data_IF_249251917223
#
_entry.id   IF_249251917223
#
_cell.length_a   1.000
_cell.length_b   1.000
_cell.length_c   1.000
_cell.angle_alpha   90.00
_cell.angle_beta   90.00
_cell.angle_gamma   90.00
#
_symmetry.space_group_name_H-M   'P 1'
#
loop_
_entity.id
_entity.type
_entity.pdbx_description
1 polymer ?
#
# COMPACT_ATOMS: atom_id res chain seq x y z
N UNK A 1 31.50 5.67 5.58
CA UNK A 1 30.55 5.93 4.13
C UNK A 1 29.13 6.35 5.39
N UNK A 2 28.63 7.70 4.67
CA UNK A 2 27.55 8.81 5.31
C UNK A 2 26.48 7.89 5.34
N UNK A 3 25.60 8.09 6.53
CA UNK A 3 24.25 7.53 6.77
C UNK A 3 23.36 7.68 6.14
N UNK A 4 23.59 8.91 5.22
CA UNK A 4 22.69 9.67 4.48
C UNK A 4 22.28 9.24 2.90
N UNK A 5 23.67 8.29 2.32
CA UNK A 5 23.47 7.04 1.36
C UNK A 5 22.73 6.06 1.77
N UNK A 6 22.93 5.71 3.12
CA UNK A 6 22.68 4.55 3.70
C UNK A 6 20.91 4.05 3.60
N UNK A 7 20.18 5.17 3.92
CA UNK A 7 18.76 5.25 3.48
C UNK A 7 18.35 5.84 2.92
N UNK A 8 18.63 6.37 2.00
CA UNK A 8 18.23 7.07 0.25
C UNK A 8 18.59 5.40 -0.28
N UNK A 9 19.51 5.13 -0.19
CA UNK A 9 19.72 3.25 -0.63
C UNK A 9 18.61 2.11 -0.12
N UNK A 10 18.38 2.39 0.97
CA UNK A 10 17.21 1.47 1.63
C UNK A 10 15.83 1.50 1.71
N UNK A 11 15.78 3.00 1.07
CA UNK A 11 14.73 3.36 0.92
C UNK A 11 13.92 2.83 -0.48
N UNK A 12 14.56 1.93 -1.48
CA UNK A 12 14.60 1.42 -2.44
C UNK A 12 14.10 -0.05 -2.37
N UNK A 13 14.23 -0.60 -1.50
CA UNK A 13 14.05 -2.48 -1.37
C UNK A 13 12.80 -1.83 -0.14
N UNK A 14 12.88 -0.52 1.14
CA UNK A 14 11.58 -0.61 1.76
C UNK A 14 10.15 -0.66 0.90
N UNK A 15 10.22 0.09 -0.15
CA UNK A 15 9.26 0.47 -0.79
C UNK A 15 8.42 -0.76 -1.91
N UNK A 16 9.74 -1.29 -2.39
CA UNK A 16 9.08 -2.56 -2.65
C UNK A 16 8.85 -3.79 -1.74
N UNK A 17 9.24 -3.80 -0.74
CA UNK A 17 8.73 -5.14 -0.20
C UNK A 17 7.42 -4.63 0.73
N UNK A 18 7.52 -3.65 0.99
CA UNK A 18 5.74 -2.68 1.40
C UNK A 18 4.90 -3.19 0.48
N UNK A 19 5.54 -2.68 -0.92
CA UNK A 19 4.90 -3.28 -2.43
C UNK A 19 4.42 -4.49 -2.81
N UNK A 20 5.34 -5.52 -2.09
CA UNK A 20 4.66 -7.01 -1.93
C UNK A 20 4.13 -7.43 -0.77
N UNK A 21 4.24 -6.75 0.21
CA UNK A 21 3.38 -7.35 1.39
C UNK A 21 2.12 -6.67 1.06
N UNK A 22 1.49 -5.65 0.86
CA UNK A 22 0.50 -5.18 0.44
C UNK A 22 -0.16 -6.29 -0.30
N UNK A 23 0.22 -6.48 -1.43
CA UNK A 23 -0.50 -7.57 -2.38
C UNK A 23 -0.69 -8.69 -1.30
N UNK A 24 -0.29 -9.32 -0.18
CA UNK A 24 -0.42 -10.29 0.15
C UNK A 24 -1.49 -10.05 1.09
N UNK A 25 -1.62 -8.99 1.53
CA UNK A 25 -2.44 -8.60 2.76
C UNK A 25 -4.15 -7.89 1.86
N UNK A 26 -3.74 -7.78 1.03
CA UNK A 26 -4.96 -7.68 0.15
C UNK A 26 -6.20 -8.59 -0.37
N UNK A 27 -4.85 -9.58 -0.53
CA UNK A 27 -5.48 -11.30 -1.10
C UNK A 27 -6.00 -11.91 0.37
N UNK A 28 -5.23 -11.42 1.68
CA UNK A 28 -5.74 -12.24 2.64
C UNK A 28 -7.56 -11.11 3.16
N UNK A 29 -7.04 -10.24 2.94
CA UNK A 29 -8.62 -9.43 2.94
C UNK A 29 -9.82 -9.98 2.17
N UNK A 30 -9.35 -10.26 1.06
CA UNK A 30 -10.80 -10.66 -0.27
C UNK A 30 -10.97 -11.76 -0.03
N UNK A 31 -10.11 -12.76 0.82
CA UNK A 31 -10.61 -14.07 0.79
C UNK A 31 -11.53 -13.89 1.98
N UNK A 32 -11.39 -12.93 3.37
CA UNK A 32 -12.42 -13.06 4.72
C UNK A 32 -13.48 -12.15 4.10
N UNK A 33 -13.32 -11.00 3.11
CA UNK A 33 -14.41 -10.49 2.53
C UNK A 33 -15.36 -11.99 1.60
N UNK A 34 -14.85 -12.57 1.08
CA UNK A 34 -15.63 -13.32 0.18
C UNK A 34 -16.09 -14.70 1.46
N UNK A 35 -15.15 -15.43 1.90
CA UNK A 35 -15.52 -16.48 2.79
C UNK A 35 -16.53 -15.92 4.01
N UNK A 36 -16.61 -14.67 4.66
CA UNK A 36 -17.47 -14.29 5.61
C UNK A 36 -18.83 -13.54 4.64
N UNK A 37 -19.05 -13.54 3.34
CA UNK A 37 -19.80 -12.85 2.97
C UNK A 37 -19.95 -11.53 3.32
N UNK A 38 -18.71 -10.51 4.06
CA UNK A 38 -18.74 -8.88 4.04
C UNK A 38 -18.86 -8.61 2.70
N UNK A 39 -19.72 -7.52 2.71
CA UNK A 39 -19.53 -6.74 1.57
C UNK A 39 -18.29 -5.60 1.47
N UNK A 40 -17.44 -5.90 1.02
CA UNK A 40 -16.13 -4.59 0.88
C UNK A 40 -15.63 -4.83 -0.58
N UNK A 41 -14.57 -3.82 -0.72
CA UNK A 41 -14.11 -3.38 -1.60
C UNK A 41 -13.03 -4.25 -2.46
N UNK A 42 -12.54 -5.51 -1.86
CA UNK A 42 -11.59 -5.99 -2.28
C UNK A 42 -13.18 -7.17 -3.55
N UNK A 43 -14.07 -7.52 -2.82
CA UNK A 43 -14.43 -8.47 -3.24
C UNK A 43 -14.98 -7.47 -4.57
N UNK A 44 -15.82 -6.19 -3.85
CA UNK A 44 -16.49 -5.86 -5.03
C UNK A 44 -15.80 -5.38 -6.76
N UNK A 45 -14.21 -5.41 -6.18
CA UNK A 45 -13.30 -4.93 -7.36
C UNK A 45 -12.85 -6.25 -8.21
N UNK A 46 -12.77 -7.54 -7.63
CA UNK A 46 -12.59 -8.43 -8.14
C UNK A 46 -13.95 -8.78 -9.03
N UNK A 47 -15.43 -8.83 -8.42
CA UNK A 47 -16.27 -8.46 -8.97
C UNK A 47 -16.22 -7.85 -10.12
N UNK A 48 -16.12 -7.00 -10.48
CA UNK A 48 -16.39 -5.80 -11.72
C UNK A 48 -14.74 -6.35 -12.49
N UNK A 49 -14.01 -6.53 -12.03
CA UNK A 49 -12.88 -7.22 -12.88
C UNK A 49 -13.84 -8.63 -13.81
N UNK A 50 -14.19 -9.49 -13.35
CA UNK A 50 -15.20 -10.49 -14.18
C UNK A 50 -16.50 -9.79 -14.74
N UNK A 51 -17.18 -8.52 -14.35
CA UNK A 51 -17.98 -8.31 -15.72
C UNK A 51 -17.90 -7.25 -16.11
N UNK A 52 -16.56 -7.41 -16.37
CA UNK A 52 -15.74 -6.55 -17.67
C UNK A 52 -15.65 -4.95 -17.42
N UNK A 53 -16.66 -4.72 -16.28
CA UNK A 53 -16.69 -3.22 -16.01
C UNK A 53 -15.62 -2.13 -16.06
N UNK A 54 -14.59 -1.98 -16.97
CA UNK A 54 -13.59 -1.06 -17.30
C UNK A 54 -13.98 0.24 -15.91
N UNK A 55 -14.32 0.98 -16.34
CA UNK A 55 -14.56 2.10 -15.31
C UNK A 55 -14.49 2.03 -13.89
N UNK A 56 -15.32 1.39 -13.10
CA UNK A 56 -15.24 0.27 -12.26
C UNK A 56 -14.02 0.20 -11.61
N UNK A 57 -13.68 -0.75 -12.52
CA UNK A 57 -12.15 -1.31 -12.28
C UNK A 57 -11.10 -0.10 -12.06
N UNK A 58 -11.18 0.89 -12.64
CA UNK A 58 -10.35 1.86 -12.71
C UNK A 58 -10.22 2.56 -11.88
N UNK A 59 -11.81 3.08 -11.33
CA UNK A 59 -11.95 3.49 -10.22
C UNK A 59 -11.74 3.22 -8.57
N UNK A 60 -11.74 1.61 -8.75
CA UNK A 60 -11.82 0.85 -7.35
C UNK A 60 -9.93 0.95 -7.73
N UNK A 61 -9.18 0.22 -8.52
CA UNK A 61 -7.54 0.82 -8.49
C UNK A 61 -6.94 2.09 -8.00
N UNK A 62 -7.77 3.36 -8.68
CA UNK A 62 -7.59 4.46 -8.50
C UNK A 62 -7.28 4.83 -6.49
N UNK A 63 -8.42 4.66 -6.17
CA UNK A 63 -9.00 4.41 -4.61
C UNK A 63 -7.89 3.58 -3.50
N UNK A 64 -7.88 2.26 -4.00
CA UNK A 64 -6.71 1.18 -3.51
C UNK A 64 -5.45 1.99 -3.70
N UNK A 65 -4.79 2.54 -4.41
CA UNK A 65 -3.27 3.64 -5.09
C UNK A 65 -3.73 4.26 -4.02
N UNK A 66 -4.52 5.32 -3.68
CA UNK A 66 -4.88 6.48 -2.94
C UNK A 66 -4.95 6.15 -1.63
N UNK A 67 -5.12 5.00 -0.84
CA UNK A 67 -5.81 4.42 -0.26
C UNK A 67 -3.62 4.01 0.47
N UNK A 68 -3.13 3.52 -0.46
CA UNK A 68 -1.47 2.91 -0.30
C UNK A 68 -0.70 4.05 -0.63
N UNK A 69 -1.04 4.76 -1.15
CA UNK A 69 -0.44 6.23 -1.26
C UNK A 69 -0.20 7.16 0.28
N UNK A 70 -1.43 7.03 1.12
CA UNK A 70 -1.63 7.71 2.34
C UNK A 70 -0.47 7.33 3.37
N UNK A 71 -1.27 5.76 3.23
CA UNK A 71 -0.37 4.71 4.20
C UNK A 71 1.26 4.69 4.19
N UNK A 72 1.58 4.92 2.92
CA UNK A 72 3.33 4.55 2.78
C UNK A 72 3.53 6.43 2.99
N UNK A 73 2.71 7.49 2.72
CA UNK A 73 3.20 9.18 3.72
C UNK A 73 3.41 8.85 4.72
N UNK A 74 2.27 8.39 5.43
CA UNK A 74 2.07 8.33 7.00
C UNK A 74 3.44 7.29 7.65
N UNK A 75 3.54 6.72 6.75
CA UNK A 75 5.04 5.44 7.38
C UNK A 75 6.17 6.54 7.08
N UNK A 76 6.26 7.44 6.01
CA UNK A 76 7.36 8.17 5.86
C UNK A 76 7.57 9.18 6.50
N UNK A 77 6.32 9.86 7.29
CA UNK A 77 6.27 10.71 8.69
C UNK A 77 6.26 10.44 9.92
N UNK A 78 6.17 9.36 9.80
CA UNK A 78 6.36 8.47 11.43
C UNK A 78 7.70 8.07 11.42
N UNK A 79 8.13 7.17 9.98
CA UNK A 79 9.72 7.44 10.07
C UNK A 79 10.37 8.64 10.38
N UNK A 80 10.03 10.13 10.15
CA UNK A 80 10.87 11.32 10.04
C UNK A 80 10.96 11.50 11.14
N UNK A 81 9.72 11.54 12.14
CA UNK A 81 9.33 11.87 13.66
C UNK A 81 10.13 10.65 14.63
N UNK A 82 9.96 9.24 14.04
CA UNK A 82 10.80 8.46 15.05
C UNK A 82 12.16 8.38 14.95
N UNK A 83 12.93 9.25 13.57
CA UNK A 83 14.02 8.97 13.85
C UNK A 83 14.84 10.94 13.44
N UNK A 84 14.99 11.48 15.45
CA UNK A 84 15.58 12.28 15.20
C UNK A 84 17.15 12.82 15.11
N UNK A 85 17.94 11.84 14.15
CA UNK A 85 18.77 11.66 13.80
C UNK A 85 19.06 12.25 12.39
N UNK A 86 17.80 12.49 11.69
CA UNK A 86 18.03 13.34 10.93
C UNK A 86 18.10 15.15 10.65
N UNK A 87 17.80 16.00 11.87
CA UNK A 87 17.49 16.88 12.14
C UNK A 87 18.97 18.03 12.48
N UNK A 88 20.06 16.37 12.49
CA UNK A 88 21.86 17.86 12.49
C UNK A 88 22.04 17.33 11.30
N UNK A 89 22.09 18.07 10.35
CA UNK A 89 22.81 19.13 9.71
C UNK A 89 21.92 20.14 8.85
#
# INVERSE_FOLDING_TARGET
>A
MNGLHALRNAMIPVITVIGLSVGGLMAGAILTETIFSWPGIGKWMVDSIFRRDYPVVQGGLLLIALIVMIVNLTVDVLYGLINPKIRKR
#
